data_IF_894144262092
#
_entry.id   IF_894144262092
#
_cell.length_a   1.000
_cell.length_b   1.000
_cell.length_c   1.000
_cell.angle_alpha   90.00
_cell.angle_beta   90.00
_cell.angle_gamma   90.00
#
_symmetry.space_group_name_H-M   'P 1'
#
loop_
_entity.id
_entity.type
_entity.pdbx_description
1 polymer ?
#
# COMPACT_ATOMS: atom_id res chain seq x y z
N UNK A 1 -5.30 0.94 10.78
CA UNK A 1 -5.50 1.51 8.93
C UNK A 1 -5.08 1.17 8.01
N UNK A 2 -3.84 2.26 7.20
CA UNK A 2 -3.32 2.36 6.42
C UNK A 2 -3.03 0.77 5.78
N UNK A 3 -2.48 0.00 6.65
CA UNK A 3 -1.92 -1.38 6.02
C UNK A 3 -3.65 -2.17 5.34
N UNK A 4 -4.59 -1.90 5.96
CA UNK A 4 -5.86 -2.39 5.58
C UNK A 4 -6.15 -1.74 3.99
N UNK A 5 -5.69 -0.36 4.01
CA UNK A 5 -5.98 -0.08 2.34
C UNK A 5 -4.65 -0.42 1.33
N UNK A 6 -4.01 -0.09 2.23
CA UNK A 6 -2.47 -1.16 1.25
C UNK A 6 -3.10 -2.86 0.48
N UNK A 7 -3.77 -3.58 1.65
CA UNK A 7 -3.81 -4.75 1.23
C UNK A 7 -5.04 -4.83 0.19
N UNK A 8 -6.07 -3.81 0.45
CA UNK A 8 -6.97 -3.69 -0.75
C UNK A 8 -6.41 -3.41 -1.98
N UNK A 9 -5.84 -2.15 -2.21
CA UNK A 9 -5.03 -1.51 -2.96
C UNK A 9 -4.27 -3.32 -3.98
N UNK A 10 -2.95 -3.64 -3.24
CA UNK A 10 -1.98 -4.26 -3.71
C UNK A 10 -3.00 -5.68 -3.99
N UNK A 11 -3.81 -6.05 -3.66
CA UNK A 11 -4.86 -7.15 -3.91
C UNK A 11 -5.87 -6.80 -5.57
N UNK A 12 -6.31 -5.72 -5.15
CA UNK A 12 -7.39 -5.19 -6.25
C UNK A 12 -6.12 -5.14 -7.84
N UNK A 13 -5.07 -4.70 -7.64
CA UNK A 13 -3.59 -4.41 -8.83
C UNK A 13 -2.88 -5.58 -8.99
N UNK A 14 -2.80 -6.93 -8.01
CA UNK A 14 -2.58 -7.79 -8.23
C UNK A 14 -3.04 -8.47 -9.35
N UNK A 15 -1.56 -9.52 -9.74
CA UNK A 15 -1.58 -10.48 -10.84
C UNK A 15 -2.56 -11.41 -10.62
N UNK A 16 -3.37 -11.50 -9.52
CA UNK A 16 -4.24 -12.99 -9.01
C UNK A 16 -5.52 -12.21 -9.06
N UNK A 17 -5.75 -10.94 -9.18
CA UNK A 17 -7.24 -10.17 -9.34
C UNK A 17 -8.05 -11.07 -9.74
N UNK A 18 -9.11 -11.19 -9.39
CA UNK A 18 -10.39 -11.03 -9.98
C UNK A 18 -11.23 -10.77 -9.63
N UNK A 19 -12.88 -10.89 -10.62
CA UNK A 19 -13.99 -10.07 -9.67
C UNK A 19 -14.63 -10.40 -8.54
N UNK A 20 -14.23 -11.27 -7.80
CA UNK A 20 -14.73 -11.40 -6.78
C UNK A 20 -13.69 -10.68 -5.42
N UNK A 21 -12.62 -10.54 -5.18
CA UNK A 21 -11.53 -9.80 -4.72
C UNK A 21 -11.79 -8.06 -5.32
N UNK A 22 -12.23 -7.74 -6.45
CA UNK A 22 -12.01 -6.45 -6.90
C UNK A 22 -13.23 -5.75 -6.09
N UNK A 23 -14.19 -6.94 -6.22
CA UNK A 23 -15.69 -5.96 -5.57
C UNK A 23 -15.49 -5.61 -4.25
N UNK A 24 -14.68 -6.88 -3.34
CA UNK A 24 -14.74 -6.53 -1.88
C UNK A 24 -13.66 -5.31 -1.73
N UNK A 25 -12.34 -5.43 -2.95
CA UNK A 25 -11.17 -4.36 -2.59
C UNK A 25 -11.79 -2.85 -2.77
N UNK A 26 -12.41 -2.82 -3.55
CA UNK A 26 -13.03 -0.94 -4.09
C UNK A 26 -14.17 -0.70 -3.01
N UNK A 27 -14.69 -1.86 -2.35
CA UNK A 27 -15.53 -1.47 -1.26
C UNK A 27 -14.92 -0.97 0.42
N UNK A 28 -13.90 -2.18 0.12
CA UNK A 28 -12.69 -1.56 1.60
C UNK A 28 -12.41 -0.40 1.14
N UNK A 29 -11.70 -0.09 0.34
CA UNK A 29 -11.33 1.38 -0.01
C UNK A 29 -12.05 2.47 0.35
N UNK A 30 -13.63 2.67 -0.26
CA UNK A 30 -14.79 3.29 -0.06
C UNK A 30 -14.70 3.54 1.48
N UNK A 31 -14.84 2.19 2.00
CA UNK A 31 -14.83 2.77 3.75
C UNK A 31 -14.25 3.20 4.97
N UNK A 32 -12.94 2.88 4.23
CA UNK A 32 -11.57 3.54 5.03
C UNK A 32 -11.30 4.70 4.18
N UNK A 33 -11.37 5.14 3.18
CA UNK A 33 -10.99 6.36 2.83
C UNK A 33 -12.12 7.12 3.49
N UNK A 34 -13.58 7.07 3.63
CA UNK A 34 -14.06 8.05 4.67
C UNK A 34 -14.20 7.93 6.13
N UNK A 35 -14.33 6.41 6.23
CA UNK A 35 -14.12 5.80 7.84
C UNK A 35 -12.87 5.98 8.57
N UNK A 36 -11.41 6.42 8.06
CA UNK A 36 -10.27 6.72 8.85
C UNK A 36 -9.82 8.22 9.08
N UNK A 37 -10.56 9.08 8.72
CA UNK A 37 -10.23 10.50 8.48
C UNK A 37 -11.55 11.15 9.65
N UNK A 38 -12.64 10.19 9.46
CA UNK A 38 -13.55 10.71 10.73
C UNK A 38 -12.99 10.39 11.55
N UNK A 39 -12.57 8.96 12.08
CA UNK A 39 -12.47 8.34 13.32
C UNK A 39 -10.94 9.55 14.01
N UNK A 40 -10.17 9.60 13.28
CA UNK A 40 -9.10 10.65 13.43
C UNK A 40 -9.67 12.00 14.24
N UNK A 41 -10.68 12.25 13.58
CA UNK A 41 -11.34 13.84 13.61
C UNK A 41 -11.82 13.40 15.18
N UNK A 42 -13.05 12.33 14.98
CA UNK A 42 -14.02 12.09 16.59
C UNK A 42 -13.34 10.46 16.73
N UNK A 43 -12.96 10.47 17.73
CA UNK A 43 -12.50 8.64 17.70
C UNK A 43 -14.48 8.12 18.59
N UNK A 44 -14.38 8.66 19.00
CA UNK A 44 -15.89 7.98 19.57
C UNK A 44 -17.21 8.10 18.47
N UNK A 45 -16.55 8.56 16.98
CA UNK A 45 -17.93 8.46 15.83
C UNK A 45 -18.13 6.65 15.36
N UNK A 46 -18.89 6.31 15.85
CA UNK A 46 -18.89 4.64 15.93
C UNK A 46 -19.55 4.16 14.64
N UNK A 47 -20.21 4.90 13.80
CA UNK A 47 -20.04 4.48 12.67
C UNK A 47 -19.10 4.55 11.56
N UNK A 48 -18.40 5.49 11.76
CA UNK A 48 -16.89 5.76 11.22
C UNK A 48 -16.29 4.45 11.38
N UNK A 49 -15.93 4.20 13.22
CA UNK A 49 -15.44 2.77 13.51
C UNK A 49 -15.94 2.00 12.71
N UNK A 50 -17.11 1.82 12.79
CA UNK A 50 -17.63 0.66 12.28
C UNK A 50 -17.46 0.41 10.28
N UNK A 51 -17.15 1.19 9.89
CA UNK A 51 -16.77 1.23 8.41
C UNK A 51 -15.41 0.80 7.97
N UNK A 52 -14.43 1.41 9.24
CA UNK A 52 -13.08 1.24 9.12
C UNK A 52 -13.02 -0.14 9.65
N UNK A 53 -13.91 -1.31 10.75
CA UNK A 53 -13.83 -2.17 10.82
C UNK A 53 -13.91 -3.40 9.78
N UNK A 54 -15.13 -2.90 9.29
CA UNK A 54 -15.78 -3.41 8.10
C UNK A 54 -14.74 -3.30 6.77
N UNK A 55 -14.24 -2.21 6.77
CA UNK A 55 -13.45 -2.29 5.67
C UNK A 55 -12.22 -2.64 5.32
N UNK A 56 -11.55 -2.45 6.90
CA UNK A 56 -10.63 -4.03 7.40
C UNK A 56 -10.71 -5.22 6.89
N UNK A 57 -11.45 -5.83 7.64
CA UNK A 57 -12.29 -7.34 7.11
C UNK A 57 -12.10 -7.50 5.72
N UNK A 58 -12.92 -6.77 5.09
CA UNK A 58 -13.24 -6.83 3.38
C UNK A 58 -11.57 -6.93 2.50
N UNK A 59 -10.71 -6.35 3.04
CA UNK A 59 -9.38 -5.81 2.45
C UNK A 59 -8.42 -6.92 2.62
N UNK A 60 -8.92 -8.38 3.18
CA UNK A 60 -8.48 -9.13 3.90
C UNK A 60 -8.85 -10.64 2.41
N UNK A 61 -9.87 -10.09 1.90
CA UNK A 61 -10.12 -11.09 1.35
C UNK A 61 -9.46 -11.86 0.39
N UNK A 62 -8.59 -10.53 -0.58
CA UNK A 62 -7.57 -11.65 -1.64
C UNK A 62 -6.49 -12.30 -0.68
N UNK A 63 -5.87 -11.92 0.51
CA UNK A 63 -4.71 -12.80 1.17
C UNK A 63 -5.29 -13.54 1.66
N UNK A 64 -6.76 -14.04 1.76
CA UNK A 64 -7.41 -15.31 2.59
C UNK A 64 -7.85 -15.98 1.32
N UNK A 65 -7.87 -15.68 0.83
CA UNK A 65 -8.02 -16.18 -0.82
C UNK A 65 -6.83 -16.38 -1.80
N UNK A 66 -5.90 -16.61 -1.92
CA UNK A 66 -4.65 -16.79 -2.14
C UNK A 66 -3.98 -15.94 -3.04
N UNK A 67 -4.47 -14.64 -3.48
CA UNK A 67 -4.28 -13.46 -4.18
C UNK A 67 -2.39 -13.06 -3.42
N UNK A 68 -1.85 -12.87 -3.97
CA UNK A 68 -0.09 -12.43 -4.13
C UNK A 68 -0.18 -10.98 -3.94
N UNK A 69 0.47 -10.29 -2.83
CA UNK A 69 0.31 -8.87 -2.79
C UNK A 69 1.80 -8.84 -4.20
N UNK A 70 2.15 -7.29 -3.63
CA UNK A 70 3.80 -7.00 -4.72
C UNK A 70 3.92 -5.89 -3.65
N UNK A 71 4.79 -5.49 -4.42
CA UNK A 71 6.35 -4.78 -3.74
C UNK A 71 5.96 -3.61 -2.41
N UNK A 72 4.99 -3.35 -2.36
CA UNK A 72 5.05 -2.30 -0.88
C UNK A 72 4.51 -3.52 0.20
N UNK A 73 4.12 -4.49 0.36
CA UNK A 73 4.26 -5.33 1.21
C UNK A 73 5.70 -5.86 1.30
N UNK A 74 6.28 -6.69 0.32
CA UNK A 74 7.95 -6.91 -0.34
C UNK A 74 8.35 -6.53 0.22
N UNK A 75 8.78 -4.97 -0.19
CA UNK A 75 9.65 -4.40 0.69
C UNK A 75 9.25 -3.81 2.21
N UNK A 76 8.19 -3.08 2.26
CA UNK A 76 7.48 -3.72 4.00
C UNK A 76 7.98 -4.78 5.05
N UNK A 77 8.04 -6.12 4.58
CA UNK A 77 8.50 -6.93 5.10
C UNK A 77 10.06 -7.22 5.60
N UNK A 78 10.58 -6.32 5.01
CA UNK A 78 11.99 -6.23 4.77
C UNK A 78 12.74 -4.92 5.77
N UNK A 79 11.86 -4.06 5.50
CA UNK A 79 12.07 -2.66 6.30
C UNK A 79 11.50 -3.36 7.58
N UNK A 80 10.61 -3.67 7.73
CA UNK A 80 10.25 -4.31 8.92
C UNK A 80 11.11 -4.77 9.74
N UNK A 81 11.65 -6.13 9.25
CA UNK A 81 12.25 -7.61 9.39
C UNK A 81 13.77 -6.54 9.67
N UNK A 82 14.50 -6.06 9.03
CA UNK A 82 15.97 -5.72 8.73
C UNK A 82 15.73 -4.27 9.40
N UNK A 83 15.46 -3.46 9.38
CA UNK A 83 15.32 -1.98 9.77
C UNK A 83 14.32 -2.00 11.07
N UNK A 84 13.95 -2.62 11.83
CA UNK A 84 13.07 -2.29 13.11
C UNK A 84 12.05 -1.17 12.88
N UNK A 85 11.51 -0.86 11.62
CA UNK A 85 10.30 0.17 10.68
C UNK A 85 9.13 -0.66 11.38
N UNK A 86 8.13 0.36 12.29
CA UNK A 86 6.86 -0.33 12.55
C UNK A 86 6.07 -0.87 11.83
N UNK A 87 5.78 -2.13 11.49
CA UNK A 87 4.90 -2.67 10.12
C UNK A 87 3.75 -1.57 9.93
N UNK A 88 2.75 -0.88 10.71
CA UNK A 88 1.95 0.15 10.21
C UNK A 88 2.32 1.45 9.42
N UNK A 89 3.94 1.48 9.44
CA UNK A 89 4.64 2.80 8.85
C UNK A 89 5.15 1.97 7.42
N UNK A 90 5.46 0.75 7.38
CA UNK A 90 6.08 0.40 5.92
C UNK A 90 4.88 0.57 4.44
N UNK A 91 3.76 0.18 4.66
CA UNK A 91 2.79 0.24 4.11
C UNK A 91 2.55 2.28 3.60
N UNK A 92 2.40 2.68 4.75
CA UNK A 92 2.35 4.40 4.47
C UNK A 92 3.42 4.93 3.66
N UNK A 93 4.66 4.33 3.93
CA UNK A 93 5.78 4.77 3.45
C UNK A 93 5.76 4.46 1.44
N UNK A 94 5.53 3.04 1.66
CA UNK A 94 5.89 2.54 0.45
C UNK A 94 4.84 2.78 -0.27
N UNK A 95 4.05 2.40 -0.36
CA UNK A 95 2.33 2.46 -1.15
C UNK A 95 2.23 3.24 -2.26
N UNK A 96 2.41 4.76 -1.74
CA UNK A 96 2.80 5.60 -3.23
C UNK A 96 3.49 5.44 -3.97
N UNK A 97 5.02 5.39 -3.87
CA UNK A 97 6.12 5.10 -4.60
C UNK A 97 5.60 3.97 -5.56
N UNK A 98 5.47 3.13 -4.89
CA UNK A 98 5.21 1.45 -5.67
C UNK A 98 3.96 2.02 -6.94
N UNK A 99 2.82 2.30 -6.39
CA UNK A 99 1.61 3.01 -7.22
C UNK A 99 2.28 3.59 -8.46
N UNK A 100 2.94 4.75 -8.03
CA UNK A 100 4.17 5.63 -9.15
C UNK A 100 5.03 4.25 -9.73
N UNK A 101 5.76 3.77 -9.04
CA UNK A 101 6.29 2.41 -10.31
C UNK A 101 5.66 1.60 -10.72
N UNK A 102 4.61 1.10 -10.54
CA UNK A 102 3.74 0.52 -11.49
C UNK A 102 2.71 1.45 -12.61
N UNK A 103 3.02 2.49 -12.14
CA UNK A 103 1.62 3.30 -13.03
C UNK A 103 1.86 2.87 -14.55
N UNK A 104 2.85 2.62 -15.22
CA UNK A 104 3.30 2.17 -16.83
C UNK A 104 2.51 0.83 -17.10
N UNK A 105 2.50 -0.10 -15.76
CA UNK A 105 1.78 -1.39 -16.25
C UNK A 105 0.27 -1.57 -15.77
N UNK A 106 -0.28 -0.76 -14.90
CA UNK A 106 -1.72 -1.33 -14.30
C UNK A 106 -2.31 0.51 -13.96
N UNK A 107 -2.09 1.57 -14.43
CA UNK A 107 -2.51 2.68 -14.25
C UNK A 107 -3.71 2.86 -14.87
N UNK A 108 -4.43 1.73 -15.56
CA UNK A 108 -5.77 1.50 -15.81
C UNK A 108 -6.90 1.63 -14.55
N UNK A 109 -6.33 0.51 -13.91
CA UNK A 109 -7.03 -0.36 -12.39
C UNK A 109 -6.72 0.90 -11.71
N UNK A 110 -5.55 1.84 -11.52
CA UNK A 110 -5.26 2.58 -10.78
C UNK A 110 -6.28 3.91 -10.45
N UNK A 111 -6.49 4.02 -11.72
CA UNK A 111 -7.55 4.90 -11.59
C UNK A 111 -8.89 4.71 -10.61
N UNK A 112 -8.99 3.35 -11.31
CA UNK A 112 -10.50 2.55 -10.50
C UNK A 112 -10.29 2.71 -8.11
N UNK A 113 -8.92 2.94 -8.12
CA UNK A 113 -8.27 3.12 -6.96
C UNK A 113 -8.85 4.51 -6.59
N UNK A 114 -8.31 5.22 -7.41
CA UNK A 114 -8.61 7.07 -6.92
C UNK A 114 -9.88 7.35 -7.10
N UNK A 115 -10.74 6.75 -7.81
CA UNK A 115 -12.34 6.56 -7.56
C UNK A 115 -12.95 6.05 -6.71
N UNK A 116 -12.72 4.85 -5.86
CA UNK A 116 -12.90 4.72 -4.82
C UNK A 116 -12.92 5.28 -3.92
N UNK A 117 -11.29 6.15 -3.63
CA UNK A 117 -11.25 6.77 -2.31
C UNK A 117 -11.72 8.26 -2.65
N UNK A 118 -12.41 8.21 -3.65
CA UNK A 118 -12.91 9.61 -4.09
C UNK A 118 -12.74 10.79 -4.47
N UNK A 119 -11.45 10.50 -5.30
CA UNK A 119 -10.42 11.66 -6.17
C UNK A 119 -10.31 10.88 -7.63
N UNK A 120 -11.90 11.13 -8.23
CA UNK A 120 -11.67 10.50 -9.55
C UNK A 120 -10.49 11.93 -10.42
N UNK A 121 -9.62 11.11 -11.71
CA UNK A 121 -8.60 11.80 -12.38
C UNK A 121 -7.61 12.59 -11.80
N UNK A 122 -6.94 11.77 -10.27
CA UNK A 122 -6.02 12.35 -9.79
C UNK A 122 -5.49 10.92 -9.91
N UNK A 123 -4.19 10.62 -10.15
CA UNK A 123 -3.08 9.37 -10.24
C UNK A 123 -3.30 9.04 -8.62
N UNK A 124 -3.34 7.93 -8.53
CA UNK A 124 -3.94 7.11 -7.53
C UNK A 124 -2.60 7.14 -6.46
N UNK A 125 -1.25 7.23 -6.65
CA UNK A 125 -0.27 7.59 -5.61
C UNK A 125 -0.14 8.96 -5.21
N UNK A 126 -0.93 9.45 -5.57
CA UNK A 126 -0.46 11.27 -5.35
C UNK A 126 -2.14 10.92 -4.31
N UNK A 127 -3.13 10.64 -4.27
CA UNK A 127 -4.51 10.18 -3.67
C UNK A 127 -4.03 10.02 -2.37
N UNK A 128 -3.32 8.12 -2.77
CA UNK A 128 -2.79 7.74 -1.38
C UNK A 128 -1.80 8.47 -0.58
N UNK A 129 -0.86 9.28 -1.09
CA UNK A 129 0.11 10.38 -0.69
C UNK A 129 -0.69 11.27 0.56
N UNK A 130 -1.30 12.15 -0.29
CA UNK A 130 -2.21 12.91 0.52
C UNK A 130 -3.27 12.54 1.55
N UNK A 131 -3.93 11.03 1.30
CA UNK A 131 -4.30 10.77 2.63
C UNK A 131 -3.68 9.96 3.83
N UNK A 132 -2.72 9.67 3.29
CA UNK A 132 -1.75 9.45 4.69
C UNK A 132 -1.09 10.43 4.96
N UNK A 133 -0.54 11.97 4.40
CA UNK A 133 -0.50 12.88 5.15
C UNK A 133 -1.51 13.20 5.83
N UNK A 134 -2.59 12.86 5.55
CA UNK A 134 -3.90 13.86 5.87
C UNK A 134 -4.02 13.03 7.49
N UNK A 135 -3.51 11.58 7.74
CA UNK A 135 -3.54 10.88 8.81
C UNK A 135 -2.45 11.08 9.78
N UNK A 136 -1.16 12.12 9.42
CA UNK A 136 -0.12 12.05 10.25
C UNK A 136 0.97 11.16 10.34
N UNK A 137 0.62 10.24 9.30
CA UNK A 137 1.69 9.24 9.16
C UNK A 137 2.89 9.65 8.42
N UNK A 138 4.33 8.88 8.70
CA UNK A 138 5.21 8.82 7.76
C UNK A 138 5.05 8.67 6.61
N UNK A 139 6.10 8.96 5.60
CA UNK A 139 5.83 9.37 4.04
C UNK A 139 6.69 9.15 3.47
N UNK A 140 8.10 8.86 3.81
CA UNK A 140 9.64 8.63 4.02
C UNK A 140 10.22 7.40 4.58
N UNK A 141 10.62 7.00 3.60
CA UNK A 141 11.91 5.88 4.76
C UNK A 141 12.84 6.66 5.59
N UNK A 142 13.13 7.65 5.60
CA UNK A 142 13.91 8.73 6.14
C UNK A 142 13.02 9.29 7.38
N UNK A 143 12.15 9.20 7.19
CA UNK A 143 11.84 9.66 8.75
C UNK A 143 11.13 8.76 9.88
N UNK A 144 11.36 7.58 9.30
CA UNK A 144 11.78 6.00 10.26
C UNK A 144 12.66 5.76 10.69
N UNK A 145 14.20 6.87 10.55
CA UNK A 145 15.52 6.58 11.09
C UNK A 145 16.03 5.71 10.72
N UNK A 146 16.02 4.90 9.29
CA UNK A 146 16.37 4.09 8.42
C UNK A 146 17.45 5.10 7.81
N UNK A 147 18.67 4.66 7.83
CA UNK A 147 20.18 5.31 6.66
C UNK A 147 20.27 4.53 5.45
N UNK A 148 20.75 6.10 4.41
CA UNK A 148 20.53 6.00 3.15
C UNK A 148 21.39 4.70 2.88
N UNK A 149 22.46 4.51 3.70
CA UNK A 149 23.64 3.95 3.19
C UNK A 149 23.19 2.18 3.69
N UNK A 150 21.55 1.98 4.16
CA UNK A 150 21.28 1.21 3.84
C UNK A 150 20.16 0.66 3.02
N UNK A 151 20.09 1.15 2.20
CA UNK A 151 19.24 0.82 0.82
C UNK A 151 19.63 -0.19 0.22
N UNK A 152 21.24 -0.27 -0.18
CA UNK A 152 21.31 -1.54 -1.12
C UNK A 152 21.06 -2.48 -0.59
N UNK A 153 21.54 -2.76 1.00
CA UNK A 153 21.05 -4.41 1.78
C UNK A 153 19.73 -4.16 1.46
N UNK A 154 19.25 -3.52 1.93
CA UNK A 154 17.54 -3.72 2.12
C UNK A 154 16.66 -4.17 0.22
N UNK A 155 16.91 -3.66 -0.99
CA UNK A 155 17.25 -4.03 -2.00
C UNK A 155 17.85 -5.59 -2.17
N UNK A 156 18.69 -5.53 -2.16
CA UNK A 156 18.91 -7.14 -2.08
C UNK A 156 17.97 -8.40 -1.22
N UNK A 157 18.15 -7.86 -0.02
CA UNK A 157 17.06 -8.64 0.87
C UNK A 157 15.77 -8.61 0.32
N UNK A 158 14.82 -7.58 -0.34
CA UNK A 158 13.61 -8.15 -1.09
C UNK A 158 13.61 -8.70 -1.88
N UNK A 159 14.89 -9.65 -2.68
CA UNK A 159 15.00 -10.18 -3.23
C UNK A 159 14.91 -11.86 -2.89
N UNK A 160 14.44 -11.81 -1.37
CA UNK A 160 14.23 -12.77 -0.69
C UNK A 160 12.77 -13.60 -0.43
N UNK A 161 12.13 -12.16 -1.08
CA UNK A 161 10.19 -12.38 -0.67
C UNK A 161 9.91 -12.57 -1.92
N UNK A 162 9.15 -14.02 -1.42
CA UNK A 162 8.29 -14.12 -3.35
C UNK A 162 7.28 -13.11 -3.32
N UNK A 163 6.78 -12.28 -3.04
CA UNK A 163 5.54 -11.11 -3.10
C UNK A 163 6.83 -9.92 -4.05
N UNK A 164 8.03 -10.09 -3.90
CA UNK A 164 8.51 -9.00 -4.56
C UNK A 164 8.54 -9.65 -6.32
N UNK A 165 8.30 -10.59 -6.46
CA UNK A 165 8.48 -11.46 -8.29
C UNK A 165 6.90 -11.17 -8.21
N UNK A 166 5.74 -11.18 -7.29
CA UNK A 166 4.46 -10.53 -7.86
C UNK A 166 4.49 -9.70 -8.27
N UNK A 167 4.59 -8.52 -8.08
CA UNK A 167 4.08 -7.16 -8.08
C UNK A 167 3.73 -6.85 -9.81
N UNK A 168 2.82 -6.38 -9.79
CA UNK A 168 2.77 -6.22 -11.68
C UNK A 168 3.29 -5.50 -12.43
N UNK A 169 4.29 -4.93 -12.13
CA UNK A 169 5.36 -4.29 -12.63
C UNK A 169 6.49 -5.23 -12.40
N UNK A 170 6.75 -5.92 -13.04
CA UNK A 170 8.14 -6.92 -12.90
C UNK A 170 9.53 -7.04 -12.16
N UNK A 171 9.81 -7.07 -11.06
CA UNK A 171 11.08 -7.14 -10.29
C UNK A 171 11.99 -8.00 -10.68
N UNK A 172 13.02 -8.37 -11.05
CA UNK A 172 14.33 -9.26 -11.40
C UNK A 172 15.43 -9.16 -10.73
N UNK A 173 15.76 -8.12 -10.36
CA UNK A 173 17.37 -7.10 -9.84
C UNK A 173 16.75 -6.71 -8.61
N UNK A 174 18.05 -6.01 -7.44
CA UNK A 174 17.54 -5.30 -6.61
C UNK A 174 17.83 -3.91 -7.03
N UNK A 175 18.26 -3.62 -7.81
CA UNK A 175 18.20 -2.19 -8.97
C UNK A 175 17.13 -1.50 -9.28
N UNK A 176 15.91 -2.61 -9.52
CA UNK A 176 14.56 -2.19 -9.23
C UNK A 176 14.04 -1.89 -8.24
N UNK A 177 14.62 -2.30 -7.19
CA UNK A 177 13.92 -2.21 -5.75
C UNK A 177 14.57 -1.22 -5.60
N UNK A 178 16.04 -0.68 -5.60
CA UNK A 178 16.10 0.79 -5.69
C UNK A 178 15.93 1.74 -5.82
N UNK A 179 14.98 1.76 -7.27
CA UNK A 179 14.78 2.45 -8.13
C UNK A 179 13.77 2.95 -7.08
N UNK A 180 12.50 1.92 -6.46
CA UNK A 180 11.24 2.11 -5.58
C UNK A 180 11.59 3.14 -4.29
N UNK A 181 12.76 2.54 -3.20
CA UNK A 181 13.70 3.23 -2.39
C UNK A 181 14.25 4.28 -2.26
N UNK A 182 14.46 4.48 -3.59
CA UNK A 182 15.26 6.07 -3.55
C UNK A 182 13.77 7.27 -3.83
N UNK A 183 12.39 6.42 -4.85
CA UNK A 183 11.87 7.42 -4.63
C UNK A 183 11.06 7.69 -3.11
N UNK A 184 11.17 7.24 -2.26
CA UNK A 184 10.37 6.72 -0.90
C UNK A 184 11.38 7.07 -0.16
N UNK A 185 12.86 7.94 -0.32
CA UNK A 185 14.08 8.43 0.48
C UNK A 185 13.48 9.58 0.74
#
# INVERSE_FOLDING_TARGET
GIRAVDHAVETYLSIDANAYTDGACLQALRLLGEGLPRVKADPSDLDARLKCLMGAWMSMTGVITGSRLGASHAIGHILGGSAGVPHGHTSCIMLPYVLKWNESVNGARQKEVAIAMGRAGVPASDVLNDFICGLDMPRTIRETGVEEDDLPRLAENCMLDDWTFSNPREIRSPDQVMEILRMAW
#
